data_IF_109569459537
#
_entry.id   IF_109569459537
#
_cell.length_a   1.000
_cell.length_b   1.000
_cell.length_c   1.000
_cell.angle_alpha   90.00
_cell.angle_beta   90.00
_cell.angle_gamma   90.00
#
_symmetry.space_group_name_H-M   'P 1'
#
loop_
_entity.id
_entity.type
_entity.pdbx_description
1 polymer ?
#
# COMPACT_ATOMS: atom_id res chain seq x y z
N UNK A 1 5.85 -12.94 21.74
CA UNK A 1 5.49 -11.83 21.98
C UNK A 1 5.94 -10.73 21.50
N UNK A 2 7.56 -10.16 21.53
CA UNK A 2 7.97 -9.42 20.93
C UNK A 2 7.86 -8.78 19.40
N UNK A 3 7.78 -9.80 18.42
CA UNK A 3 7.61 -9.39 17.40
C UNK A 3 6.47 -8.72 16.98
N UNK A 4 5.33 -8.92 17.44
CA UNK A 4 3.95 -8.54 17.70
C UNK A 4 3.91 -6.88 18.37
N UNK A 5 4.41 -7.03 19.47
CA UNK A 5 4.10 -5.71 19.90
C UNK A 5 4.99 -5.01 19.62
N UNK A 6 6.22 -5.10 18.99
CA UNK A 6 6.78 -4.05 18.31
C UNK A 6 6.35 -3.50 17.22
N UNK A 7 5.88 -4.74 16.13
CA UNK A 7 5.27 -4.25 14.86
C UNK A 7 3.97 -3.36 15.51
N UNK A 8 3.19 -3.40 16.78
CA UNK A 8 2.17 -2.46 16.95
C UNK A 8 2.51 -0.92 17.46
N UNK A 9 3.88 -0.99 17.93
CA UNK A 9 4.14 0.28 18.81
C UNK A 9 4.72 0.80 17.63
N UNK A 10 5.54 0.70 16.42
CA UNK A 10 5.90 1.04 14.96
C UNK A 10 4.73 1.47 14.49
N UNK A 11 3.62 0.80 14.10
CA UNK A 11 2.33 1.46 13.62
C UNK A 11 0.96 1.91 14.07
N UNK A 12 1.41 2.10 15.30
CA UNK A 12 0.25 2.94 16.09
C UNK A 12 -0.39 3.75 15.48
N UNK A 13 0.29 4.98 14.54
CA UNK A 13 -0.33 6.18 13.59
C UNK A 13 -0.77 5.72 12.79
N UNK A 14 -0.32 4.32 12.23
CA UNK A 14 -1.07 3.85 10.59
C UNK A 14 -2.57 3.12 11.20
N UNK A 15 -2.73 2.81 12.50
CA UNK A 15 -4.02 1.98 12.89
C UNK A 15 -5.03 3.44 13.29
N UNK A 16 -4.12 4.46 14.02
CA UNK A 16 -4.90 5.69 14.07
C UNK A 16 -5.70 6.33 12.36
N UNK A 17 -4.85 6.55 11.80
CA UNK A 17 -5.64 6.86 10.55
C UNK A 17 -6.16 5.66 9.99
N UNK A 18 -6.72 4.53 9.75
CA UNK A 18 -7.08 3.69 9.21
C UNK A 18 -8.26 3.31 10.24
N UNK A 19 -8.17 3.72 11.54
CA UNK A 19 -9.53 3.79 12.71
C UNK A 19 -10.46 4.92 12.34
N UNK A 20 -10.04 6.44 11.48
CA UNK A 20 -10.63 7.36 11.13
C UNK A 20 -11.19 7.26 10.05
N UNK A 21 -11.09 6.13 9.28
CA UNK A 21 -11.51 6.24 7.77
C UNK A 21 -12.32 4.58 7.55
N UNK A 22 -11.59 3.60 8.14
CA UNK A 22 -12.73 2.42 7.86
C UNK A 22 -12.93 2.31 9.32
N UNK A 23 -14.00 1.16 8.91
CA UNK A 23 -14.90 0.65 10.54
C UNK A 23 -13.72 0.07 11.45
N UNK A 24 -13.66 -0.06 12.76
CA UNK A 24 -12.75 -1.04 13.44
C UNK A 24 -12.49 -1.99 13.18
N UNK A 25 -13.57 -3.31 12.77
CA UNK A 25 -13.22 -4.38 12.26
C UNK A 25 -11.86 -4.39 10.80
N UNK A 26 -12.51 -3.61 10.18
CA UNK A 26 -12.05 -3.73 8.66
C UNK A 26 -10.48 -2.93 9.07
N UNK A 27 -10.10 -2.21 9.77
CA UNK A 27 -8.74 -1.54 10.18
C UNK A 27 -8.10 -2.53 10.80
N UNK A 28 -8.88 -3.31 11.89
CA UNK A 28 -7.83 -4.48 12.48
C UNK A 28 -7.63 -5.59 11.75
N UNK A 29 -8.98 -6.01 10.87
CA UNK A 29 -8.12 -7.12 9.56
C UNK A 29 -7.04 -6.57 8.91
N UNK A 30 -6.86 -5.01 8.65
CA UNK A 30 -5.64 -4.90 7.74
C UNK A 30 -4.23 -5.04 8.73
N UNK A 31 -4.60 -4.26 10.02
CA UNK A 31 -3.42 -4.40 10.89
C UNK A 31 -3.00 -5.94 11.02
N UNK A 32 -3.92 -7.16 11.08
CA UNK A 32 -3.71 -8.15 11.92
C UNK A 32 -2.73 -9.05 10.27
N UNK A 33 -3.31 -8.62 9.17
CA UNK A 33 -2.51 -9.00 7.83
C UNK A 33 -1.33 -8.80 7.89
N UNK A 34 -1.38 -7.52 7.69
CA UNK A 34 -0.04 -6.64 7.63
C UNK A 34 1.19 -6.76 9.11
N UNK A 35 1.00 -7.20 10.21
CA UNK A 35 1.57 -7.70 11.17
C UNK A 35 2.21 -9.02 10.77
N UNK A 36 0.76 -9.71 10.47
CA UNK A 36 1.38 -11.50 10.15
C UNK A 36 2.11 -11.33 8.63
N UNK A 37 1.80 -10.81 8.06
CA UNK A 37 2.95 -10.80 6.94
C UNK A 37 4.98 -9.80 7.42
N UNK A 38 4.97 -9.13 8.01
CA UNK A 38 6.03 -8.57 8.55
C UNK A 38 6.35 -9.67 9.70
N UNK A 39 6.00 -10.29 10.36
CA UNK A 39 6.85 -11.54 11.32
C UNK A 39 6.95 -12.61 10.46
N UNK A 40 6.21 -13.23 9.46
CA UNK A 40 6.65 -13.99 8.70
C UNK A 40 6.26 -13.50 7.09
N UNK A 41 7.25 -13.18 6.67
CA UNK A 41 6.69 -12.73 4.83
C UNK A 41 6.53 -13.69 3.52
N UNK A 42 6.88 -15.20 4.04
CA UNK A 42 6.55 -16.47 3.73
C UNK A 42 4.99 -16.49 3.91
N UNK A 43 4.34 -16.26 4.58
CA UNK A 43 2.89 -16.52 4.89
C UNK A 43 1.98 -16.78 4.14
N UNK A 44 1.74 -17.98 3.81
CA UNK A 44 0.46 -18.05 2.59
C UNK A 44 -0.86 -17.63 3.57
N UNK A 45 -2.33 -17.02 2.51
CA UNK A 45 -3.59 -16.64 3.12
C UNK A 45 -3.90 -18.09 3.58
N UNK A 46 -3.74 -19.36 3.46
CA UNK A 46 -4.73 -20.75 4.24
C UNK A 46 -3.99 -20.73 5.54
N UNK A 47 -2.86 -20.02 5.64
CA UNK A 47 -1.94 -20.38 7.11
C UNK A 47 -2.25 -19.20 8.02
N UNK A 48 -2.60 -17.79 7.28
CA UNK A 48 -2.33 -17.18 8.00
C UNK A 48 -3.66 -17.13 9.67
N UNK A 49 -5.18 -17.74 9.40
CA UNK A 49 -5.83 -17.88 10.58
C UNK A 49 -5.11 -18.61 11.10
N UNK A 50 -4.33 -19.86 10.99
CA UNK A 50 -3.56 -20.62 12.27
C UNK A 50 -2.80 -19.90 12.82
N UNK A 51 -1.73 -18.73 12.15
CA UNK A 51 -1.10 -17.92 13.00
C UNK A 51 -1.37 -16.78 13.84
N UNK A 52 -3.03 -16.30 13.42
CA UNK A 52 -3.09 -15.11 14.14
C UNK A 52 -3.73 -15.87 15.41
N UNK A 53 -4.70 -17.14 15.65
CA UNK A 53 -4.75 -17.63 16.68
C UNK A 53 -3.89 -18.06 17.42
N UNK A 54 -2.67 -18.44 16.96
CA UNK A 54 -1.31 -18.93 18.19
C UNK A 54 -0.22 -17.76 18.58
N UNK A 55 -0.75 -16.35 18.19
CA UNK A 55 0.21 -15.75 18.14
C UNK A 55 -0.21 -13.95 18.88
N UNK A 56 -0.09 -13.50 19.23
CA UNK A 56 -0.48 -12.48 20.03
C UNK A 56 -1.11 -11.12 19.20
N UNK A 57 -1.07 -11.40 17.71
CA UNK A 57 -1.81 -10.71 16.75
C UNK A 57 -3.51 -10.63 16.90
N UNK A 58 -3.63 -11.86 17.62
CA UNK A 58 -5.65 -11.96 18.00
C UNK A 58 -5.71 -11.19 19.05
N UNK A 59 -5.02 -10.56 20.15
CA UNK A 59 -5.34 -9.58 20.85
C UNK A 59 -5.22 -8.25 21.24
N UNK A 60 -4.22 -8.21 19.52
CA UNK A 60 -3.62 -6.95 19.43
C UNK A 60 -4.69 -6.09 18.55
N UNK A 61 -5.27 -7.32 17.52
CA UNK A 61 -6.63 -7.06 16.61
C UNK A 61 -7.32 -7.58 17.04
N UNK A 62 -8.36 -7.74 17.28
CA UNK A 62 -9.28 -8.48 17.82
C UNK A 62 -10.58 -8.92 16.72
N UNK A 63 -10.86 -9.79 16.31
CA UNK A 63 -12.07 -10.42 15.43
C UNK A 63 -11.92 -10.27 13.99
N UNK A 64 -10.49 -10.43 13.90
CA UNK A 64 -10.18 -10.72 11.99
C UNK A 64 -10.44 -12.29 11.66
N UNK A 65 -10.93 -12.30 11.19
CA UNK A 65 -11.57 -13.54 9.87
C UNK A 65 -9.92 -13.50 9.10
N UNK A 66 -9.60 -15.13 9.60
CA UNK A 66 -8.38 -14.95 8.48
C UNK A 66 -8.36 -16.25 7.79
N UNK A 67 -9.89 -16.98 7.22
CA UNK A 67 -9.57 -17.58 6.36
C UNK A 67 -8.91 -17.18 5.02
N UNK A 68 -8.59 -17.98 4.05
CA UNK A 68 -8.06 -18.23 2.69
C UNK A 68 -9.56 -16.99 1.81
N UNK A 69 -10.52 -17.90 1.78
CA UNK A 69 -11.63 -17.03 1.33
C UNK A 69 -12.01 -15.81 2.00
N UNK A 70 -11.78 -15.63 3.12
CA UNK A 70 -12.40 -14.12 3.80
C UNK A 70 -11.04 -13.31 3.60
N UNK A 71 -9.94 -13.77 3.44
CA UNK A 71 -9.48 -13.03 3.13
C UNK A 71 -9.31 -11.70 1.68
N UNK A 72 -9.59 -13.14 0.89
CA UNK A 72 -9.75 -12.99 -0.35
C UNK A 72 -10.52 -11.87 -0.74
N UNK A 73 -11.79 -12.11 -0.13
CA UNK A 73 -13.45 -11.35 -0.34
C UNK A 73 -12.96 -9.85 0.41
N UNK A 74 -11.88 -10.12 1.72
CA UNK A 74 -11.99 -9.02 1.92
C UNK A 74 -10.84 -7.79 1.59
N UNK A 75 -9.87 -8.32 0.89
CA UNK A 75 -8.85 -7.59 0.08
C UNK A 75 -9.39 -7.25 -1.33
N UNK A 76 -10.71 -8.02 -1.52
CA UNK A 76 -11.45 -7.49 -2.80
C UNK A 76 -12.20 -6.62 -2.42
N UNK A 77 -12.81 -6.13 -1.77
CA UNK A 77 -13.74 -5.38 -1.18
C UNK A 77 -12.99 -4.20 -0.85
N UNK A 78 -11.77 -4.04 -0.12
CA UNK A 78 -10.75 -2.85 0.34
C UNK A 78 -10.41 -2.37 -0.77
N UNK A 79 -10.26 -2.64 -1.79
CA UNK A 79 -9.75 -2.55 -3.21
C UNK A 79 -11.10 -1.84 -4.09
N UNK A 80 -12.45 -2.68 -4.10
CA UNK A 80 -13.31 -1.89 -4.59
C UNK A 80 -13.50 -0.36 -3.85
N UNK A 81 -13.43 -0.27 -2.39
CA UNK A 81 -13.37 1.23 -2.01
C UNK A 81 -12.09 1.79 -2.28
N UNK A 82 -12.51 2.73 -3.40
CA UNK A 82 -11.31 3.55 -3.97
C UNK A 82 -11.52 4.95 -3.08
N UNK A 83 -12.88 4.95 -2.57
CA UNK A 83 -13.24 6.44 -1.73
C UNK A 83 -12.22 6.71 -0.76
N UNK A 84 -12.50 5.29 0.51
CA UNK A 84 -12.05 5.30 2.13
C UNK A 84 -10.15 5.25 1.16
N UNK A 85 -9.88 4.48 0.85
CA UNK A 85 -8.20 4.22 0.12
C UNK A 85 -7.64 5.61 0.03
N UNK A 86 -8.80 6.29 -0.53
CA UNK A 86 -8.23 8.24 -1.18
C UNK A 86 -8.48 8.24 0.09
N UNK A 87 -9.10 8.27 1.06
CA UNK A 87 -9.40 9.30 2.06
C UNK A 87 -8.22 9.21 3.19
N UNK A 88 -7.33 7.95 3.30
CA UNK A 88 -6.53 7.60 4.12
C UNK A 88 -5.48 7.72 3.65
N UNK A 89 -5.11 7.82 2.10
CA UNK A 89 -3.96 8.18 1.76
C UNK A 89 -3.41 9.90 2.26
N UNK A 90 -4.93 10.52 1.71
CA UNK A 90 -4.90 12.18 2.10
C UNK A 90 -4.59 12.61 3.56
N UNK A 91 -4.60 11.76 4.36
CA UNK A 91 -4.81 11.44 5.54
C UNK A 91 -3.24 11.86 5.81
N UNK A 92 -2.64 10.77 5.44
CA UNK A 92 -0.86 10.51 5.54
C UNK A 92 -0.35 12.00 4.60
N UNK A 93 -0.65 11.75 3.57
CA UNK A 93 -0.41 13.03 2.67
C UNK A 93 -0.39 14.31 3.38
N UNK A 94 -1.47 14.62 3.90
CA UNK A 94 -1.82 15.88 4.91
C UNK A 94 -1.09 16.03 6.04
N UNK A 95 -0.11 14.95 6.52
CA UNK A 95 0.72 14.97 7.78
C UNK A 95 2.26 15.07 7.29
N UNK A 96 2.28 15.16 6.06
CA UNK A 96 3.75 15.71 5.92
C UNK A 96 4.31 16.77 6.10
N UNK A 97 5.71 17.00 6.29
CA UNK A 97 5.95 18.47 6.64
C UNK A 97 6.59 19.12 5.36
N UNK A 98 6.39 20.75 5.04
CA UNK A 98 6.79 20.97 4.19
C UNK A 98 8.34 20.85 3.36
N UNK A 99 9.12 21.16 4.71
CA UNK A 99 10.77 20.62 4.57
C UNK A 99 10.83 19.60 3.97
N UNK A 100 10.29 18.10 4.71
CA UNK A 100 10.70 17.04 4.43
C UNK A 100 10.64 16.48 2.17
N UNK A 101 11.53 15.78 2.22
CA UNK A 101 11.64 15.20 0.81
C UNK A 101 10.67 13.90 1.01
N UNK A 102 9.88 13.78 -0.03
CA UNK A 102 9.01 12.85 -0.46
C UNK A 102 10.05 12.27 -2.03
N UNK A 103 10.35 10.99 -1.63
CA UNK A 103 10.65 9.83 -2.59
C UNK A 103 9.29 9.29 -3.31
N UNK A 104 9.47 9.87 -4.91
CA UNK A 104 8.06 9.13 -5.14
C UNK A 104 8.97 8.01 -6.38
N UNK A 105 8.57 6.64 -6.48
CA UNK A 105 9.33 5.80 -7.67
C UNK A 105 8.61 4.90 -7.72
N UNK A 106 8.35 4.08 -9.07
CA UNK A 106 7.61 3.07 -9.96
C UNK A 106 8.21 1.72 -9.84
N UNK A 107 7.30 0.80 -9.92
CA UNK A 107 8.01 -0.86 -9.65
C UNK A 107 6.95 -1.14 -10.36
N UNK A 108 7.68 -2.00 -11.46
CA UNK A 108 6.47 -3.23 -12.06
C UNK A 108 6.74 -4.42 -11.32
N UNK A 109 5.10 -5.13 -11.15
CA UNK A 109 4.80 -6.50 -10.41
C UNK A 109 4.11 -7.19 -11.45
N UNK A 110 5.11 -8.50 -12.07
CA UNK A 110 4.52 -9.45 -12.87
C UNK A 110 2.79 -10.11 -12.56
N UNK A 111 2.48 -9.77 -13.31
CA UNK A 111 1.30 -10.35 -13.61
C UNK A 111 0.24 -11.77 -14.11
N UNK A 112 -0.21 -12.67 -13.48
CA UNK A 112 -0.62 -13.85 -13.89
C UNK A 112 -1.71 -13.89 -13.69
N UNK A 113 -2.67 -13.11 -13.36
CA UNK A 113 -4.37 -12.83 -13.36
C UNK A 113 -5.11 -13.03 -15.15
N UNK A 114 -5.82 -13.09 -15.63
CA UNK A 114 -6.43 -13.55 -16.46
C UNK A 114 -7.61 -12.42 -16.83
N UNK A 115 -7.95 -11.53 -15.17
CA UNK A 115 -8.81 -10.58 -15.11
C UNK A 115 -8.93 -9.90 -15.01
N UNK A 116 -7.55 -9.58 -14.59
CA UNK A 116 -7.17 -7.96 -14.31
C UNK A 116 -6.94 -6.70 -15.70
N UNK A 117 -8.18 -6.30 -15.55
CA UNK A 117 -7.74 -5.67 -16.45
C UNK A 117 -6.50 -4.17 -16.36
N UNK A 118 -6.18 -3.90 -15.49
CA UNK A 118 -4.50 -3.49 -15.45
C UNK A 118 -3.35 -4.21 -16.08
N UNK A 119 -3.62 -5.30 -16.18
CA UNK A 119 -2.68 -6.05 -16.85
C UNK A 119 -2.27 -5.78 -18.28
N UNK A 120 -1.04 -5.44 -18.35
CA UNK A 120 -0.31 -5.18 -19.70
C UNK A 120 0.87 -5.28 -20.25
N UNK A 121 1.68 -5.46 -21.05
CA UNK A 121 2.34 -5.55 -21.38
C UNK A 121 3.65 -4.32 -21.38
N UNK A 122 4.75 -4.59 -21.06
CA UNK A 122 5.56 -3.82 -20.72
C UNK A 122 6.87 -3.89 -21.47
N UNK A 123 7.06 -2.47 -22.33
CA UNK A 123 8.62 -2.53 -22.99
C UNK A 123 9.59 -3.00 -22.00
N UNK A 124 9.73 -2.43 -20.77
CA UNK A 124 10.28 -2.45 -19.73
C UNK A 124 10.34 -3.69 -18.97
N UNK A 125 9.55 -4.64 -19.48
CA UNK A 125 9.80 -5.65 -18.85
C UNK A 125 11.09 -6.38 -18.49
N UNK A 126 11.23 -6.96 -17.35
CA UNK A 126 12.17 -7.87 -17.00
C UNK A 126 12.40 -8.99 -17.55
N UNK A 127 10.86 -9.57 -18.23
CA UNK A 127 10.71 -11.18 -18.26
C UNK A 127 10.04 -10.76 -19.84
N UNK A 128 10.11 -11.16 -21.34
CA UNK A 128 9.58 -10.88 -22.41
C UNK A 128 8.16 -11.81 -22.46
N UNK A 129 7.52 -11.60 -22.72
CA UNK A 129 5.65 -12.30 -22.97
C UNK A 129 5.00 -12.27 -21.09
N UNK A 130 5.30 -11.80 -19.92
CA UNK A 130 5.05 -11.69 -19.66
C UNK A 130 3.68 -10.15 -19.04
N UNK A 131 2.56 -10.09 -19.06
CA UNK A 131 2.48 -9.14 -18.25
C UNK A 131 1.98 -8.81 -17.00
N UNK A 132 2.43 -7.53 -16.86
CA UNK A 132 2.99 -6.65 -15.53
C UNK A 132 1.54 -5.64 -15.14
N UNK A 133 2.12 -5.01 -13.87
CA UNK A 133 0.96 -4.26 -13.58
C UNK A 133 2.00 -3.05 -12.58
N UNK A 134 1.89 -1.91 -13.16
CA UNK A 134 2.70 -0.92 -11.90
C UNK A 134 2.21 -0.12 -11.21
N UNK A 135 3.51 0.16 -10.25
CA UNK A 135 2.82 0.48 -9.11
C UNK A 135 3.62 1.92 -8.38
N UNK A 136 3.13 3.09 -8.10
CA UNK A 136 3.44 4.37 -8.05
C UNK A 136 3.87 4.14 -6.44
N UNK A 137 4.64 4.44 -5.54
CA UNK A 137 4.67 4.81 -4.26
C UNK A 137 5.41 6.11 -4.45
N UNK A 138 4.73 6.80 -3.16
CA UNK A 138 5.37 7.64 -1.93
C UNK A 138 5.46 7.52 -0.61
N UNK A 139 6.65 8.11 -0.52
CA UNK A 139 7.80 7.44 0.73
C UNK A 139 8.45 9.01 1.39
N UNK A 140 7.83 9.61 2.92
CA UNK A 140 8.45 10.35 3.54
C UNK A 140 9.79 10.07 3.95
N UNK A 141 10.76 10.41 3.47
CA UNK A 141 12.53 10.02 3.76
C UNK A 141 12.74 10.22 5.36
N UNK A 142 12.07 11.26 5.83
CA UNK A 142 12.91 12.19 6.58
C UNK A 142 12.40 10.90 8.02
N UNK A 143 11.07 10.43 8.22
CA UNK A 143 10.22 10.04 9.59
C UNK A 143 10.55 8.38 8.31
N UNK A 144 10.70 8.07 7.75
CA UNK A 144 10.94 6.54 7.13
C UNK A 144 9.29 5.93 7.01
N UNK A 145 8.54 6.66 6.46
CA UNK A 145 7.03 6.23 6.26
C UNK A 145 6.99 6.03 5.03
N UNK A 146 5.74 5.43 4.54
CA UNK A 146 4.53 5.17 3.34
C UNK A 146 3.49 6.69 3.65
N UNK A 147 3.53 7.27 2.57
CA UNK A 147 2.82 7.99 2.07
C UNK A 147 1.20 7.27 1.55
N UNK A 148 1.78 6.99 0.21
CA UNK A 148 0.37 6.47 -0.53
C UNK A 148 0.89 5.67 -1.60
N UNK A 149 0.25 4.64 -2.27
CA UNK A 149 0.68 3.79 -3.57
C UNK A 149 -0.45 3.68 -4.13
N UNK A 150 -0.53 3.71 -5.55
CA UNK A 150 -1.07 3.62 -6.51
C UNK A 150 -0.66 2.29 -7.99
N UNK A 151 -1.63 1.69 -8.53
CA UNK A 151 -1.94 0.97 -9.19
C UNK A 151 -2.22 1.38 -10.75
N UNK A 152 -1.47 1.40 -11.64
CA UNK A 152 -1.74 1.47 -12.88
C UNK A 152 -1.32 0.39 -14.05
N UNK A 153 -1.66 0.47 -15.46
CA UNK A 153 -1.61 -0.24 -15.95
C UNK A 153 -0.22 -0.51 -16.38
N UNK A 154 0.55 -1.81 -16.68
CA UNK A 154 1.73 -2.03 -16.65
C UNK A 154 2.50 -1.35 -17.98
N UNK A 155 2.12 -1.02 -18.99
CA UNK A 155 2.38 -0.11 -19.54
C UNK A 155 2.12 1.47 -19.28
N UNK A 156 2.03 1.80 -18.55
CA UNK A 156 1.38 3.52 -18.58
C UNK A 156 2.29 4.24 -17.68
N UNK A 157 3.61 3.75 -17.44
CA UNK A 157 4.40 4.95 -15.82
C UNK A 157 4.74 5.59 -17.05
N UNK A 158 3.63 6.94 -17.07
CA UNK A 158 4.65 8.06 -17.72
C UNK A 158 4.49 9.56 -17.36
N UNK A 159 4.57 10.51 -17.34
CA UNK A 159 4.53 11.70 -16.60
C UNK A 159 3.06 12.28 -16.62
N UNK A 160 2.31 11.34 -17.33
CA UNK A 160 0.74 11.83 -16.94
C UNK A 160 0.41 10.93 -15.80
N UNK A 161 0.46 9.86 -15.77
CA UNK A 161 0.32 9.03 -14.49
C UNK A 161 1.41 9.22 -13.11
N UNK A 162 2.58 9.95 -13.25
CA UNK A 162 2.72 10.24 -12.38
C UNK A 162 2.15 12.07 -11.91
N UNK A 163 1.82 12.91 -12.94
CA UNK A 163 0.82 14.31 -12.27
C UNK A 163 -0.50 13.56 -11.53
N UNK A 164 -1.32 12.81 -12.26
CA UNK A 164 -2.09 11.82 -11.52
C UNK A 164 -2.35 11.52 -10.35
N UNK A 165 -1.14 10.79 -9.99
CA UNK A 165 -0.68 10.06 -8.29
C UNK A 165 -0.53 11.84 -7.88
N UNK A 166 0.32 12.33 -7.79
CA UNK A 166 0.44 13.55 -7.01
C UNK A 166 -0.79 14.37 -6.50
N UNK A 167 -1.60 14.41 -8.05
CA UNK A 167 -2.93 15.01 -7.47
C UNK A 167 -3.87 14.71 -7.09
N UNK A 168 -4.50 13.41 -7.18
CA UNK A 168 -5.16 12.46 -6.87
C UNK A 168 -4.96 11.73 -5.52
N UNK A 169 -3.65 12.14 -4.79
CA UNK A 169 -3.76 11.89 -3.97
C UNK A 169 -3.22 13.07 -2.47
N UNK A 170 -3.41 13.64 -3.41
CA UNK A 170 -3.70 15.70 -2.80
C UNK A 170 -2.05 15.56 -2.10
N UNK A 171 -0.79 15.58 -2.73
CA UNK A 171 0.77 15.33 -2.03
C UNK A 171 0.98 16.78 -2.47
N UNK A 172 0.45 17.66 -1.18
CA UNK A 172 0.86 19.40 -1.78
C UNK A 172 2.10 19.88 -0.99
N UNK A 173 2.39 18.84 0.20
CA UNK A 173 3.33 19.50 0.51
C UNK A 173 4.68 18.47 0.50
N UNK A 174 5.98 19.17 0.99
CA UNK A 174 7.29 18.38 0.90
C UNK A 174 8.15 18.77 -0.62
N UNK A 175 9.51 18.35 -0.59
CA UNK A 175 9.98 18.33 -1.78
C UNK A 175 10.01 16.98 -2.64
N UNK A 176 9.49 16.88 -3.46
CA UNK A 176 9.77 15.81 -4.63
C UNK A 176 11.08 15.59 -5.20
N UNK A 177 11.41 14.03 -4.91
CA UNK A 177 12.63 13.76 -4.98
C UNK A 177 12.24 12.46 -6.34
N UNK A 178 12.40 12.33 -7.32
CA UNK A 178 12.22 11.04 -8.43
C UNK A 178 13.34 10.93 -9.14
N UNK A 179 13.12 9.52 -9.86
CA UNK A 179 14.10 9.51 -10.87
C UNK A 179 14.46 10.37 -11.94
N UNK A 180 15.47 10.18 -12.73
CA UNK A 180 15.75 10.99 -13.54
C UNK A 180 14.63 10.81 -14.99
N UNK A 181 14.13 9.97 -14.59
CA UNK A 181 12.78 9.75 -15.79
C UNK A 181 11.63 10.32 -15.92
N UNK A 182 11.63 11.57 -14.71
CA UNK A 182 10.34 12.54 -14.62
C UNK A 182 10.78 13.40 -15.16
N UNK A 183 9.59 14.37 -16.01
CA UNK A 183 10.67 15.92 -16.46
C UNK A 183 10.39 16.85 -15.32
N UNK A 184 11.06 17.67 -15.45
CA UNK A 184 11.48 18.66 -14.46
C UNK A 184 9.98 19.84 -14.21
N UNK A 185 9.35 19.69 -15.34
CA UNK A 185 7.88 20.86 -15.22
C UNK A 185 6.63 20.67 -14.66
N UNK A 186 6.97 19.22 -13.86
CA UNK A 186 5.78 19.03 -12.96
C UNK A 186 6.06 19.33 -11.22
N UNK A 187 7.08 19.55 -11.36
CA UNK A 187 7.73 20.14 -9.54
C UNK A 187 7.25 21.25 -9.20
N UNK A 188 6.51 21.74 -10.25
CA UNK A 188 6.00 23.55 -9.28
C UNK A 188 5.34 23.43 -9.04
#
# INVERSE_FOLDING_TARGET
YGAAAFARSVSADILTDLLDVYPAKDACTVMAIATLRIIRPSITAERMGTHYRRTFVCQHYPGAALSANTICTFLQKLGQDGNRRKAFYQKRAAAVIASHHIAIDGTLKQDSSTVNDLSAFSYKARRKGCQEVSVLYAYDIEVMEPICAEVFPGNSIDASSYAAFIRDNDIRRGIIVSDKGFPPSQSK
#
